data_IF_768721990220
#
_entry.id   IF_768721990220
#
_cell.length_a   1.000
_cell.length_b   1.000
_cell.length_c   1.000
_cell.angle_alpha   90.00
_cell.angle_beta   90.00
_cell.angle_gamma   90.00
#
_symmetry.space_group_name_H-M   'P 1'
#
loop_
_entity.id
_entity.type
_entity.pdbx_description
1 polymer ?
#
# COMPACT_ATOMS: atom_id res chain seq x y z
N UNK A 1 0.19 -2.59 17.48
CA UNK A 1 -1.28 -2.29 16.56
C UNK A 1 -1.19 -2.27 15.11
N UNK A 2 -2.40 -1.99 14.54
CA UNK A 2 -2.13 -1.07 12.79
C UNK A 2 -2.46 0.69 13.52
N UNK A 3 -1.68 1.51 12.54
CA UNK A 3 -1.61 2.53 12.82
C UNK A 3 -3.05 3.27 12.37
N UNK A 4 -3.35 4.05 13.10
CA UNK A 4 -4.71 5.13 12.59
C UNK A 4 -4.58 5.99 11.59
N UNK A 5 -5.72 6.26 10.76
CA UNK A 5 -5.25 7.35 10.06
C UNK A 5 -5.11 7.52 8.47
N UNK A 6 -4.83 8.07 7.84
CA UNK A 6 -4.72 7.94 5.91
C UNK A 6 -3.34 8.14 5.86
N UNK A 7 -2.23 7.38 5.65
CA UNK A 7 -0.92 7.28 4.98
C UNK A 7 -0.87 8.28 4.42
N UNK A 8 0.27 8.40 4.81
CA UNK A 8 0.96 10.13 4.03
C UNK A 8 1.66 10.13 2.65
N UNK A 9 1.69 11.00 2.02
CA UNK A 9 2.19 10.64 0.59
C UNK A 9 3.78 10.18 0.49
N UNK A 10 4.42 10.63 1.17
CA UNK A 10 5.84 10.23 1.69
C UNK A 10 6.22 8.50 2.02
N UNK A 11 5.44 7.96 2.58
CA UNK A 11 4.97 6.85 3.16
C UNK A 11 4.86 6.03 1.55
N UNK A 12 3.82 6.16 1.38
CA UNK A 12 3.15 5.50 -0.13
C UNK A 12 4.18 5.24 -0.84
N UNK A 13 4.87 6.86 -1.08
CA UNK A 13 6.15 6.77 -1.83
C UNK A 13 7.41 5.88 -1.53
N UNK A 14 7.91 5.60 0.06
CA UNK A 14 8.40 4.42 0.95
C UNK A 14 8.17 3.24 0.37
N UNK A 15 7.21 2.49 -0.03
CA UNK A 15 6.16 1.68 0.28
C UNK A 15 5.95 1.44 -1.32
N UNK A 16 6.11 2.45 -2.50
CA UNK A 16 6.07 1.96 -3.51
C UNK A 16 7.53 1.37 -4.00
N UNK A 17 8.63 2.09 -3.56
CA UNK A 17 9.64 1.20 -3.71
C UNK A 17 10.18 0.02 -3.55
N UNK A 18 9.31 -0.55 -2.42
CA UNK A 18 9.51 -2.31 -1.85
C UNK A 18 8.18 -3.42 -2.91
N UNK A 19 7.05 -2.74 -3.42
CA UNK A 19 6.31 -3.17 -3.64
C UNK A 19 6.80 -4.16 -5.42
N UNK A 20 7.60 -3.42 -6.12
CA UNK A 20 7.94 -4.09 -6.91
C UNK A 20 6.76 -4.61 -8.43
N UNK A 21 6.84 -5.42 -8.64
CA UNK A 21 6.18 -6.58 -9.79
C UNK A 21 4.14 -6.22 -8.82
N UNK A 22 4.36 -6.37 -7.32
CA UNK A 22 3.48 -6.66 -6.96
C UNK A 22 2.46 -6.01 -6.73
N UNK A 23 2.78 -4.45 -7.26
CA UNK A 23 1.90 -3.18 -7.28
C UNK A 23 0.48 -3.57 -8.09
N UNK A 24 0.37 -4.90 -9.05
CA UNK A 24 -0.64 -4.68 -9.82
C UNK A 24 -1.45 -5.65 -8.74
N UNK A 25 -1.46 -6.92 -8.12
CA UNK A 25 -2.16 -7.57 -7.46
C UNK A 25 -2.35 -6.95 -6.24
N UNK A 26 -1.79 -5.75 -5.44
CA UNK A 26 -1.83 -4.82 -5.23
C UNK A 26 -3.22 -4.25 -5.22
N UNK A 27 -3.11 -3.39 -6.43
CA UNK A 27 -3.66 -2.78 -7.01
C UNK A 27 -5.39 -2.98 -7.12
N UNK A 28 -5.35 -4.45 -7.20
CA UNK A 28 -6.40 -4.90 -7.74
C UNK A 28 -7.52 -5.86 -6.54
N UNK A 29 -6.57 -5.62 -5.30
CA UNK A 29 -7.03 -5.99 -3.76
C UNK A 29 -7.36 -5.02 -3.31
N UNK A 30 -7.09 -3.28 -3.74
CA UNK A 30 -7.46 -2.16 -3.56
C UNK A 30 -8.65 -1.88 -5.06
N UNK A 31 -9.13 -2.90 -5.31
CA UNK A 31 -10.36 -2.67 -6.14
C UNK A 31 -10.41 -1.81 -7.51
N UNK A 32 -8.71 -2.07 -8.12
CA UNK A 32 -8.40 -1.62 -9.47
C UNK A 32 -8.90 -2.58 -10.45
N UNK A 33 -9.36 -2.39 -11.41
CA UNK A 33 -9.68 -3.42 -12.71
C UNK A 33 -8.40 -3.34 -13.60
N UNK A 34 -8.10 -4.06 -14.15
CA UNK A 34 -7.50 -4.83 -15.27
C UNK A 34 -7.29 -3.40 -16.24
N UNK A 35 -8.26 -2.38 -16.74
CA UNK A 35 -8.32 -1.50 -17.73
C UNK A 35 -7.35 -0.58 -16.63
N UNK A 36 -7.62 0.08 -15.27
CA UNK A 36 -6.73 0.87 -15.15
C UNK A 36 -5.27 0.34 -14.55
N UNK A 37 -5.47 -0.39 -14.10
CA UNK A 37 -4.12 -1.35 -13.40
C UNK A 37 -2.97 -1.19 -15.03
N UNK A 38 -3.55 -1.64 -16.66
CA UNK A 38 -2.62 -1.20 -17.59
C UNK A 38 -2.52 -0.58 -18.01
N UNK A 39 -3.59 0.72 -17.94
CA UNK A 39 -3.45 2.35 -17.66
C UNK A 39 -2.20 2.80 -17.33
N UNK A 40 -2.14 2.47 -15.61
CA UNK A 40 -1.08 2.90 -14.85
C UNK A 40 0.30 2.00 -15.43
N UNK A 41 0.17 1.19 -16.17
CA UNK A 41 1.42 0.16 -16.52
C UNK A 41 1.79 1.01 -17.73
N UNK A 42 1.57 1.34 -18.83
CA UNK A 42 1.47 1.84 -19.62
C UNK A 42 2.48 3.55 -19.63
N UNK A 43 2.06 3.91 -18.59
CA UNK A 43 2.25 5.39 -18.05
C UNK A 43 3.63 5.73 -17.99
N UNK A 44 4.55 4.59 -17.20
CA UNK A 44 6.06 4.65 -16.78
C UNK A 44 6.93 3.22 -17.38
N UNK A 45 7.63 3.39 -16.97
CA UNK A 45 8.92 2.22 -17.37
C UNK A 45 9.56 1.41 -15.59
N UNK A 46 9.61 2.48 -14.67
CA UNK A 46 9.68 2.07 -12.91
C UNK A 46 8.45 1.65 -12.22
N UNK A 47 8.79 0.18 -12.08
CA UNK A 47 7.73 -0.01 -10.97
C UNK A 47 7.54 0.70 -9.88
N UNK A 48 8.56 0.83 -8.91
CA UNK A 48 7.87 1.95 -8.02
C UNK A 48 7.58 3.16 -8.18
N UNK A 49 7.88 3.92 -9.68
CA UNK A 49 6.76 5.11 -9.97
C UNK A 49 5.34 4.60 -10.27
N UNK A 50 5.28 3.53 -10.91
CA UNK A 50 3.41 2.60 -11.27
C UNK A 50 3.50 2.82 -9.60
N UNK A 51 3.83 2.02 -9.27
CA UNK A 51 3.57 1.59 -7.63
C UNK A 51 2.45 2.88 -6.80
N UNK A 52 3.85 4.06 -7.04
CA UNK A 52 3.35 5.08 -5.89
C UNK A 52 2.05 5.76 -6.61
N UNK A 53 2.17 5.56 -7.83
CA UNK A 53 0.55 6.30 -8.95
C UNK A 53 -0.28 5.49 -8.16
N UNK A 54 -0.29 4.34 -8.48
CA UNK A 54 -1.19 3.31 -7.66
C UNK A 54 -1.68 3.76 -6.64
N UNK A 55 -1.03 3.88 -5.58
CA UNK A 55 -1.24 4.12 -4.11
C UNK A 55 -2.05 5.71 -4.07
N UNK A 56 -1.51 6.54 -4.89
CA UNK A 56 -1.77 7.97 -5.21
C UNK A 56 -3.16 7.90 -5.24
N UNK A 57 -3.65 7.12 -7.20
CA UNK A 57 -4.64 7.16 -7.35
C UNK A 57 -6.32 6.33 -6.19
N UNK A 58 -5.58 5.26 -5.47
CA UNK A 58 -6.13 4.68 -4.53
C UNK A 58 -6.78 5.81 -3.44
N UNK A 59 -5.50 6.47 -2.46
CA UNK A 59 -5.96 7.51 -1.93
C UNK A 59 -6.93 8.68 -2.00
N UNK A 60 -6.76 8.93 -3.55
CA UNK A 60 -7.56 9.98 -4.22
C UNK A 60 -9.27 9.56 -4.15
N UNK A 61 -9.17 7.96 -4.80
CA UNK A 61 -10.39 7.68 -4.90
C UNK A 61 -11.61 7.18 -3.68
N UNK A 62 -10.60 6.73 -2.31
CA UNK A 62 -10.79 7.13 -1.46
C UNK A 62 -11.30 7.65 -0.13
N UNK A 63 -10.51 8.97 -0.42
CA UNK A 63 -10.45 9.80 0.32
C UNK A 63 -9.77 9.24 1.89
N UNK A 64 -11.31 9.82 2.60
CA UNK A 64 -10.86 9.52 3.87
C UNK A 64 -11.30 8.29 4.29
N UNK A 65 -11.32 7.02 3.47
CA UNK A 65 -11.37 5.82 3.94
C UNK A 65 -9.93 4.92 3.08
N UNK A 66 -9.27 5.77 2.28
CA UNK A 66 -7.71 5.18 2.04
C UNK A 66 -6.96 5.31 3.56
N UNK A 67 -7.32 4.06 4.58
CA UNK A 67 -7.00 3.87 5.52
C UNK A 67 -5.56 3.02 5.62
N UNK A 68 -4.31 2.81 6.77
CA UNK A 68 -3.55 1.90 6.85
C UNK A 68 -4.09 0.75 7.22
N UNK A 69 -5.40 0.20 7.78
CA UNK A 69 -6.07 -0.60 8.20
C UNK A 69 -6.56 -0.91 6.25
N UNK A 70 -7.06 -0.45 5.53
CA UNK A 70 -7.50 -1.12 4.41
C UNK A 70 -6.39 -1.57 3.97
N UNK A 71 -5.14 -0.38 3.56
CA UNK A 71 -3.74 -0.73 3.14
C UNK A 71 -3.24 -2.38 3.65
N UNK A 72 -3.11 -2.45 4.85
CA UNK A 72 -2.74 -3.17 5.70
C UNK A 72 -3.24 -5.05 5.77
N UNK A 73 -4.73 -4.97 5.27
CA UNK A 73 -5.46 -6.18 5.19
C UNK A 73 -4.97 -6.49 3.03
N UNK A 74 -5.07 -5.35 1.91
CA UNK A 74 -4.54 -5.60 1.16
C UNK A 74 -2.81 -6.00 1.09
N UNK A 75 -2.68 -5.83 2.07
CA UNK A 75 -0.93 -5.94 1.84
C UNK A 75 -0.76 -7.86 2.30
N UNK A 76 -1.43 -8.07 2.79
CA UNK A 76 -1.71 -9.18 3.78
C UNK A 76 -2.61 -10.62 3.14
N UNK A 77 -3.48 -9.86 2.01
CA UNK A 77 -4.28 -10.69 1.43
C UNK A 77 -3.38 -11.62 0.25
N UNK A 78 -4.08 -13.25 -0.16
CA UNK A 78 -3.20 -13.85 -0.49
C UNK A 78 -2.84 -13.92 -2.23
N UNK A 79 -2.99 -13.02 -2.38
CA UNK A 79 -2.24 -12.43 -3.60
C UNK A 79 -1.33 -12.02 -3.75
N UNK A 80 -1.13 -11.26 -2.82
CA UNK A 80 0.04 -9.76 -2.39
C UNK A 80 0.94 -10.48 -1.55
N UNK A 81 0.32 -11.75 -0.53
CA UNK A 81 1.53 -11.91 0.83
C UNK A 81 2.61 -11.15 1.01
N UNK A 82 2.16 -10.41 0.86
CA UNK A 82 3.53 -8.71 1.81
C UNK A 82 3.32 -9.14 3.08
N UNK A 83 2.76 -10.16 4.01
CA UNK A 83 2.03 -9.63 5.30
C UNK A 83 3.57 -9.06 5.77
N UNK A 84 4.90 -9.57 6.22
CA UNK A 84 5.99 -8.47 6.44
C UNK A 84 6.21 -7.60 6.36
N UNK A 85 5.80 -6.63 5.18
CA UNK A 85 5.90 -5.30 4.72
C UNK A 85 4.71 -4.72 5.13
N UNK A 86 3.23 -5.52 4.93
CA UNK A 86 2.06 -4.68 5.70
C UNK A 86 2.22 -4.32 7.26
N UNK A 87 3.27 -5.29 7.93
CA UNK A 87 3.70 -5.06 9.58
C UNK A 87 4.82 -3.96 9.18
N UNK A 88 5.50 -4.25 8.80
CA UNK A 88 6.42 -2.80 8.83
C UNK A 88 6.16 -1.15 8.50
N UNK A 89 4.95 -1.58 7.41
CA UNK A 89 4.30 -0.22 6.75
C UNK A 89 3.15 0.01 8.09
N UNK A 90 2.70 -0.76 8.02
CA UNK A 90 1.22 -0.38 8.81
C UNK A 90 0.95 -0.48 10.01
N UNK A 91 2.05 -1.51 10.65
CA UNK A 91 2.42 -1.01 12.58
C UNK A 91 2.86 -0.22 12.80
N UNK A 92 2.20 0.48 14.25
CA UNK A 92 3.60 0.94 15.17
C UNK A 92 4.30 -0.62 15.63
N UNK A 93 5.42 0.36 16.14
CA UNK A 93 6.47 -0.43 17.13
C UNK A 93 5.43 -0.70 18.54
N UNK A 94 5.32 -2.10 18.88
CA UNK A 94 4.72 -1.55 20.44
C UNK A 94 6.10 -1.78 21.08
N UNK A 95 6.36 -0.08 21.37
CA UNK A 95 7.67 0.28 22.39
C UNK A 95 6.60 -0.99 23.96
N UNK A 96 7.20 -2.11 24.05
CA UNK A 96 7.11 -2.88 25.09
C UNK A 96 8.07 -1.80 26.31
N UNK A 97 6.91 -0.55 27.14
CA UNK A 97 6.90 -0.43 28.23
C UNK A 97 7.07 -1.69 29.23
N UNK A 98 8.09 -1.77 29.22
CA UNK A 98 9.32 -2.82 30.33
C UNK A 98 9.70 -1.62 30.88
N UNK A 99 8.50 -0.98 32.40
CA UNK A 99 9.00 -0.72 33.43
C UNK A 99 8.72 -1.75 34.59
N UNK A 100 9.78 -2.46 35.04
CA UNK A 100 10.03 -1.98 36.50
C UNK A 100 10.51 -0.11 36.93
#
# INVERSE_FOLDING_TARGET
>A
MVKDGIPLDRELEKLSVKLGKKWKELGSCLEFDDAAITNLDEDNKELARKAYRMLLAWKQREGFQATYTVLYNALCDKLVEFKLLAETFCCTEIEGNASP
#
